data_IF_967328603896
#
_entry.id   IF_967328603896
#
_cell.length_a   1.000
_cell.length_b   1.000
_cell.length_c   1.000
_cell.angle_alpha   90.00
_cell.angle_beta   90.00
_cell.angle_gamma   90.00
#
_symmetry.space_group_name_H-M   'P 1'
#
loop_
_entity.id
_entity.type
_entity.pdbx_description
1 polymer ?
#
# COMPACT_ATOMS: atom_id res chain seq x y z
N UNK A 1 -39.75 14.39 -25.12
CA UNK A 1 -38.75 14.21 -24.65
C UNK A 1 -37.48 15.48 -24.21
N UNK A 2 -38.07 16.04 -23.33
CA UNK A 2 -37.36 17.58 -23.11
C UNK A 2 -36.00 17.59 -23.61
N UNK A 3 -35.64 19.05 -24.19
CA UNK A 3 -34.16 19.33 -24.64
C UNK A 3 -32.79 19.38 -23.27
N UNK A 4 -33.54 19.20 -22.30
CA UNK A 4 -32.41 18.66 -21.08
C UNK A 4 -31.74 17.58 -20.83
N UNK A 5 -32.70 16.36 -20.88
CA UNK A 5 -32.66 14.86 -21.21
C UNK A 5 -31.38 14.69 -22.91
N UNK A 6 -31.72 15.29 -23.92
CA UNK A 6 -30.73 15.49 -24.96
C UNK A 6 -29.52 15.63 -24.41
N UNK A 7 -29.32 16.83 -23.71
CA UNK A 7 -27.76 17.13 -23.36
C UNK A 7 -27.24 16.47 -22.39
N UNK A 8 -27.98 15.80 -21.37
CA UNK A 8 -27.46 14.47 -20.37
C UNK A 8 -27.43 13.66 -21.32
N UNK A 9 -27.88 12.89 -22.59
CA UNK A 9 -27.64 12.00 -23.24
C UNK A 9 -26.34 12.30 -23.98
N UNK A 10 -26.47 13.38 -24.58
CA UNK A 10 -24.85 13.49 -25.67
C UNK A 10 -23.46 13.80 -24.46
N UNK A 11 -23.93 14.17 -23.12
CA UNK A 11 -22.65 14.42 -22.46
C UNK A 11 -22.18 13.02 -21.95
N UNK A 12 -22.87 11.62 -21.27
CA UNK A 12 -22.81 10.56 -20.85
C UNK A 12 -22.17 9.99 -22.64
N UNK A 13 -22.52 10.47 -23.55
CA UNK A 13 -21.86 9.48 -25.38
C UNK A 13 -20.49 9.85 -24.92
N UNK A 14 -20.09 11.37 -25.03
CA UNK A 14 -19.19 11.77 -25.39
C UNK A 14 -17.92 11.52 -24.55
N UNK A 15 -18.27 11.05 -23.37
CA UNK A 15 -17.11 10.36 -22.01
C UNK A 15 -16.71 8.79 -22.74
N UNK A 16 -17.50 8.48 -23.48
CA UNK A 16 -16.96 7.00 -23.65
C UNK A 16 -15.95 6.49 -24.60
N UNK A 17 -15.55 7.87 -25.37
CA UNK A 17 -14.65 7.16 -26.22
C UNK A 17 -13.28 8.24 -25.95
N UNK A 18 -12.57 8.07 -24.95
CA UNK A 18 -11.46 8.52 -24.76
C UNK A 18 -10.10 7.64 -24.90
N UNK A 19 -9.74 8.10 -26.23
CA UNK A 19 -8.66 7.60 -26.60
C UNK A 19 -8.67 8.83 -27.38
N UNK A 20 -8.31 9.55 -26.16
CA UNK A 20 -7.38 11.16 -26.63
C UNK A 20 -6.45 10.76 -25.56
N UNK A 21 -5.17 10.33 -26.13
CA UNK A 21 -4.02 9.75 -25.44
C UNK A 21 -3.29 11.30 -26.04
N UNK A 22 -2.77 12.68 -25.31
CA UNK A 22 -2.21 13.43 -26.13
C UNK A 22 -0.99 13.37 -27.13
N UNK A 23 -1.47 13.79 -28.00
CA UNK A 23 -0.10 14.13 -28.99
C UNK A 23 0.01 15.34 -28.72
N UNK A 24 1.76 15.40 -27.76
CA UNK A 24 2.36 16.97 -28.27
C UNK A 24 2.49 16.97 -29.13
N UNK A 25 1.88 17.78 -29.87
CA UNK A 25 2.08 18.40 -31.17
C UNK A 25 3.20 19.56 -31.33
N UNK A 26 4.36 19.81 -32.29
CA UNK A 26 5.65 20.92 -32.37
C UNK A 26 4.94 21.93 -31.81
N UNK A 27 5.40 22.66 -30.76
CA UNK A 27 4.80 24.17 -30.98
C UNK A 27 6.90 24.74 -30.84
N UNK A 28 6.79 25.39 -31.77
CA UNK A 28 8.34 26.60 -31.89
C UNK A 28 9.42 26.37 -31.18
N UNK A 29 10.57 26.10 -31.47
CA UNK A 29 11.99 26.29 -30.84
C UNK A 29 12.54 27.59 -29.99
N UNK A 30 11.60 27.63 -29.14
CA UNK A 30 12.26 28.99 -28.70
C UNK A 30 11.76 29.57 -27.03
N UNK A 31 11.60 28.42 -26.25
CA UNK A 31 11.39 28.44 -24.93
C UNK A 31 11.76 26.66 -24.40
N UNK A 32 13.48 27.19 -24.02
CA UNK A 32 13.78 26.32 -23.54
C UNK A 32 13.67 26.75 -21.83
N UNK A 33 12.93 26.85 -21.20
CA UNK A 33 12.51 27.09 -19.90
C UNK A 33 11.64 25.77 -18.90
N UNK A 34 12.72 24.84 -18.26
CA UNK A 34 11.91 23.93 -17.47
C UNK A 34 10.82 22.72 -17.74
N UNK A 35 11.08 21.80 -18.49
CA UNK A 35 9.86 20.91 -18.49
C UNK A 35 9.22 20.77 -17.31
N UNK A 36 9.95 20.58 -15.89
CA UNK A 36 9.34 20.79 -14.98
C UNK A 36 9.48 21.71 -14.06
N UNK A 37 8.65 21.50 -12.94
CA UNK A 37 7.91 22.60 -12.40
C UNK A 37 8.82 22.13 -10.49
N UNK A 38 9.66 22.14 -11.12
CA UNK A 38 10.94 21.81 -9.75
C UNK A 38 11.45 22.91 -9.06
N UNK A 39 11.36 23.55 -8.03
CA UNK A 39 11.85 24.60 -7.36
C UNK A 39 13.19 24.28 -7.36
N UNK A 40 13.79 25.09 -7.29
CA UNK A 40 15.95 25.24 -7.33
C UNK A 40 16.35 24.28 -7.86
N UNK A 41 15.70 23.79 -9.11
CA UNK A 41 16.33 22.99 -9.93
C UNK A 41 17.28 23.10 -10.94
N UNK A 42 18.93 22.74 -10.65
CA UNK A 42 19.63 22.96 -11.61
C UNK A 42 19.55 23.10 -13.35
N UNK A 43 19.72 24.45 -13.51
CA UNK A 43 19.72 24.19 -15.13
C UNK A 43 20.09 23.29 -15.98
N UNK A 44 21.59 22.79 -15.74
CA UNK A 44 22.26 21.94 -16.63
C UNK A 44 21.86 20.06 -15.76
N UNK A 45 21.14 20.21 -14.86
CA UNK A 45 20.67 18.44 -14.99
C UNK A 45 20.49 17.71 -15.48
N UNK A 46 21.02 16.34 -16.19
CA UNK A 46 21.08 15.33 -16.93
C UNK A 46 19.99 14.68 -16.52
N UNK A 47 19.30 14.01 -16.98
CA UNK A 47 18.62 12.91 -16.81
C UNK A 47 18.42 11.64 -17.64
N UNK A 48 17.62 10.60 -17.49
CA UNK A 48 17.54 9.52 -18.56
C UNK A 48 18.37 8.18 -17.99
N UNK A 49 17.69 7.12 -18.75
CA UNK A 49 18.03 5.55 -18.29
C UNK A 49 19.59 5.35 -18.13
N UNK A 50 20.43 6.34 -19.14
CA UNK A 50 21.79 5.73 -19.05
C UNK A 50 22.50 6.63 -17.65
N UNK A 51 22.15 7.42 -17.58
CA UNK A 51 22.87 8.54 -16.28
C UNK A 51 22.07 7.61 -14.71
N UNK A 52 20.85 7.28 -15.23
CA UNK A 52 20.57 6.55 -13.56
C UNK A 52 21.38 4.86 -13.35
N UNK A 53 21.46 4.48 -14.55
CA UNK A 53 22.32 3.34 -14.50
C UNK A 53 23.48 3.49 -14.26
N UNK A 54 24.58 4.53 -14.56
CA UNK A 54 25.77 5.27 -14.14
C UNK A 54 25.86 5.50 -12.55
N UNK A 55 24.85 6.02 -12.41
CA UNK A 55 24.47 6.36 -10.86
C UNK A 55 24.57 5.31 -10.07
N UNK A 56 24.00 4.57 -10.41
CA UNK A 56 23.66 3.22 -9.31
C UNK A 56 24.92 2.67 -9.33
N UNK A 57 25.84 2.49 -10.29
CA UNK A 57 27.43 2.05 -10.24
C UNK A 57 27.86 2.86 -9.27
N UNK A 58 27.68 4.07 -9.08
CA UNK A 58 28.63 5.14 -8.17
C UNK A 58 28.25 5.33 -6.64
N UNK A 59 27.18 4.65 -6.45
CA UNK A 59 26.21 4.52 -5.56
C UNK A 59 27.14 4.43 -4.28
N UNK A 60 27.53 5.49 -3.09
CA UNK A 60 28.38 5.04 -2.21
C UNK A 60 27.73 5.21 -0.87
N UNK A 61 26.59 4.40 0.01
CA UNK A 61 25.93 4.78 0.86
C UNK A 61 26.96 4.59 2.50
N UNK A 62 27.82 5.53 2.88
CA UNK A 62 28.60 5.47 3.79
C UNK A 62 27.57 5.21 5.24
N UNK A 63 26.46 5.29 5.55
CA UNK A 63 25.92 5.31 6.43
C UNK A 63 25.11 3.38 6.96
N UNK A 64 25.35 3.00 5.19
CA UNK A 64 25.43 1.29 5.40
C UNK A 64 26.20 1.04 6.47
N UNK A 65 27.67 1.14 6.59
CA UNK A 65 28.83 0.61 7.16
C UNK A 65 28.51 0.49 8.92
N UNK A 66 28.16 2.00 9.13
CA UNK A 66 28.04 2.46 10.07
C UNK A 66 27.45 2.46 11.41
N UNK A 67 26.13 2.05 10.88
CA UNK A 67 24.42 2.12 11.77
C UNK A 67 24.35 3.68 12.47
N UNK A 68 25.12 4.43 11.45
CA UNK A 68 24.80 5.93 12.17
C UNK A 68 23.40 6.84 12.06
N UNK A 69 22.97 7.45 12.05
CA UNK A 69 21.92 8.40 11.60
C UNK A 69 22.12 9.68 11.76
N UNK A 70 21.83 10.89 11.04
CA UNK A 70 22.03 12.09 11.34
C UNK A 70 20.42 12.70 11.72
N UNK A 71 19.71 11.92 12.09
CA UNK A 71 18.40 12.22 12.68
C UNK A 71 18.78 12.18 14.43
N UNK A 72 19.94 11.43 14.66
CA UNK A 72 20.06 11.88 16.28
C UNK A 72 21.06 13.14 16.42
N UNK A 73 21.44 13.77 15.85
CA UNK A 73 22.02 15.13 15.70
C UNK A 73 20.64 16.10 16.50
N UNK A 74 19.39 15.87 16.09
CA UNK A 74 18.03 16.82 16.63
C UNK A 74 17.60 16.39 18.21
N UNK A 75 17.11 17.40 18.77
CA UNK A 75 16.78 17.37 19.99
C UNK A 75 15.42 16.09 20.08
N UNK A 76 14.85 16.59 19.37
CA UNK A 76 13.30 15.37 19.57
C UNK A 76 13.68 14.13 19.37
N UNK A 77 14.42 13.78 18.69
CA UNK A 77 15.17 12.06 18.30
C UNK A 77 15.82 11.90 19.21
N UNK A 78 16.77 12.47 19.93
CA UNK A 78 17.20 11.71 20.95
C UNK A 78 16.25 11.66 22.07
N UNK A 79 15.62 12.72 22.22
CA UNK A 79 14.38 12.27 23.83
C UNK A 79 13.72 11.19 23.22
N UNK A 80 13.29 10.89 21.80
CA UNK A 80 12.72 9.90 21.32
C UNK A 80 13.37 9.00 22.08
N UNK A 81 14.80 8.47 21.21
CA UNK A 81 15.28 7.16 22.03
C UNK A 81 15.22 6.95 23.47
N UNK A 82 15.59 7.81 24.36
CA UNK A 82 15.75 7.74 25.42
C UNK A 82 13.88 6.84 26.17
N UNK A 83 12.96 7.31 25.72
CA UNK A 83 11.96 6.82 25.93
C UNK A 83 11.56 5.54 25.65
N UNK A 84 11.26 4.46 26.98
CA UNK A 84 10.93 3.15 27.35
C UNK A 84 8.99 3.10 26.87
N UNK A 85 9.27 1.81 26.51
CA UNK A 85 7.89 1.08 26.12
C UNK A 85 7.53 0.82 27.66
N UNK A 86 6.26 1.11 28.26
CA UNK A 86 5.74 0.34 29.89
C UNK A 86 4.16 0.17 29.07
N UNK A 87 4.14 -0.68 29.30
CA UNK A 87 2.84 -1.78 28.69
C UNK A 87 1.79 -1.53 29.36
N UNK A 88 0.24 -1.34 29.04
CA UNK A 88 -1.05 -1.26 29.73
C UNK A 88 -1.38 -2.55 29.71
N UNK A 89 -1.38 -3.24 31.42
CA UNK A 89 -1.95 -4.57 31.65
C UNK A 89 -3.27 -4.62 31.42
N UNK A 90 -4.04 -3.17 31.34
CA UNK A 90 -5.32 -3.25 30.95
C UNK A 90 -5.84 -3.47 29.07
N UNK A 91 -5.13 -2.99 28.77
CA UNK A 91 -5.12 -2.69 27.45
C UNK A 91 -4.39 -4.21 26.35
N UNK A 92 -3.80 -5.06 27.32
CA UNK A 92 -3.06 -6.19 26.87
C UNK A 92 -4.30 -6.62 27.09
N UNK A 93 -4.83 -7.34 28.79
CA UNK A 93 -6.13 -8.37 28.74
C UNK A 93 -7.92 -7.51 28.06
N UNK A 94 -7.45 -6.80 27.42
CA UNK A 94 -8.95 -5.80 25.86
C UNK A 94 -8.09 -7.00 24.89
N UNK A 95 -7.02 -6.44 24.15
CA UNK A 95 -6.67 -7.23 23.22
C UNK A 95 -6.87 -8.76 23.29
N UNK A 96 -6.36 -9.73 24.14
CA UNK A 96 -6.53 -10.90 24.42
C UNK A 96 -8.00 -11.30 24.61
N UNK A 97 -8.66 -10.32 25.41
CA UNK A 97 -9.87 -11.08 25.70
C UNK A 97 -10.91 -11.21 24.05
N UNK A 98 -10.40 -9.81 23.09
CA UNK A 98 -10.77 -9.80 22.06
C UNK A 98 -9.77 -10.45 21.00
N UNK A 99 -8.97 -11.17 21.10
CA UNK A 99 -8.74 -12.53 20.75
C UNK A 99 -8.98 -14.02 20.32
N UNK A 100 -9.65 -13.81 22.12
CA UNK A 100 -10.18 -15.23 22.30
C UNK A 100 -11.30 -15.24 21.58
N UNK A 101 -12.48 -14.34 21.63
CA UNK A 101 -13.68 -14.53 21.12
C UNK A 101 -13.68 -14.48 19.61
N UNK A 102 -12.62 -13.66 19.42
CA UNK A 102 -12.46 -14.21 17.84
C UNK A 102 -12.20 -15.06 17.21
N UNK A 103 -11.66 -16.23 18.37
CA UNK A 103 -11.15 -17.81 18.18
C UNK A 103 -12.18 -18.42 17.84
N UNK A 104 -13.63 -18.09 18.83
CA UNK A 104 -14.25 -18.80 19.36
C UNK A 104 -15.54 -18.71 18.07
N UNK A 105 -15.39 -17.57 17.54
CA UNK A 105 -16.72 -16.45 16.72
C UNK A 105 -15.71 -17.54 15.08
N UNK A 106 -14.44 -17.43 15.27
CA UNK A 106 -14.20 -18.16 13.60
C UNK A 106 -14.69 -20.04 13.51
N UNK A 107 -14.21 -20.19 15.09
CA UNK A 107 -14.89 -21.63 14.55
C UNK A 107 -16.28 -21.90 14.29
N UNK A 108 -17.19 -21.70 14.86
CA UNK A 108 -18.41 -21.36 14.84
C UNK A 108 -18.50 -21.15 13.13
N UNK A 109 -18.14 -20.37 12.68
CA UNK A 109 -18.68 -19.51 11.29
C UNK A 109 -17.77 -20.77 10.03
N UNK A 110 -16.86 -20.95 10.69
CA UNK A 110 -16.32 -22.64 10.30
C UNK A 110 -17.15 -23.77 9.94
N UNK A 111 -17.77 -24.08 11.13
CA UNK A 111 -18.72 -25.20 10.86
C UNK A 111 -19.72 -25.25 10.39
N UNK A 112 -20.48 -23.46 10.22
CA UNK A 112 -21.74 -23.27 9.41
C UNK A 112 -21.60 -23.40 8.20
N UNK A 113 -20.35 -22.64 7.67
CA UNK A 113 -19.84 -22.43 6.20
C UNK A 113 -19.84 -24.01 5.79
N UNK A 114 -19.25 -24.74 6.74
CA UNK A 114 -19.03 -26.51 6.16
C UNK A 114 -20.42 -27.22 6.06
N UNK A 115 -21.56 -26.94 6.79
CA UNK A 115 -22.76 -27.31 6.72
C UNK A 115 -23.47 -27.11 5.47
N UNK A 116 -23.32 -25.61 5.51
CA UNK A 116 -23.87 -24.68 4.17
C UNK A 116 -23.10 -25.33 2.86
N UNK A 117 -21.92 -25.89 2.70
CA UNK A 117 -21.11 -26.25 1.76
C UNK A 117 -21.56 -27.61 1.59
N UNK A 118 -21.68 -28.67 2.67
CA UNK A 118 -22.35 -29.78 2.29
C UNK A 118 -23.47 -30.19 1.81
N UNK A 119 -24.61 -29.20 2.37
CA UNK A 119 -25.96 -29.10 1.84
C UNK A 119 -25.99 -28.96 0.07
N UNK A 120 -24.89 -28.04 -0.15
CA UNK A 120 -24.55 -27.93 -2.01
C UNK A 120 -24.17 -28.82 -2.44
N UNK A 121 -23.16 -29.59 -2.07
CA UNK A 121 -22.74 -30.72 -2.31
C UNK A 121 -23.96 -31.96 -2.35
N UNK A 122 -24.56 -32.15 -1.33
CA UNK A 122 -25.77 -32.93 -1.33
C UNK A 122 -26.81 -33.21 -2.61
N UNK A 123 -26.96 -31.53 -2.52
CA UNK A 123 -27.90 -31.26 -4.04
C UNK A 123 -27.19 -32.07 -5.52
N UNK A 124 -25.74 -31.73 -5.47
CA UNK A 124 -25.21 -32.13 -6.64
C UNK A 124 -24.80 -33.62 -6.73
N UNK A 125 -24.87 -34.06 -5.43
CA UNK A 125 -24.97 -35.87 -5.17
C UNK A 125 -26.04 -36.40 -5.66
N UNK A 126 -27.40 -35.76 -5.29
CA UNK A 126 -28.75 -36.11 -5.64
C UNK A 126 -28.71 -36.04 -7.24
N UNK A 127 -28.02 -35.21 -8.10
CA UNK A 127 -28.02 -34.92 -9.51
C UNK A 127 -27.28 -35.98 -10.36
N UNK A 128 -26.30 -36.85 -9.63
CA UNK A 128 -25.46 -37.20 -10.14
C UNK A 128 -25.28 -38.75 -9.18
N UNK A 129 -26.43 -39.24 -9.36
CA UNK A 129 -26.48 -40.23 -8.17
C UNK A 129 -25.25 -41.67 -8.51
N UNK A 130 -24.67 -41.90 -9.38
CA UNK A 130 -24.15 -42.85 -10.22
C UNK A 130 -22.57 -42.86 -9.88
N UNK A 131 -22.36 -41.50 -9.74
CA UNK A 131 -20.92 -41.54 -9.57
C UNK A 131 -20.05 -41.01 -7.91
N UNK A 132 -19.19 -42.01 -7.67
CA UNK A 132 -18.56 -42.15 -6.36
C UNK A 132 -17.41 -40.72 -6.35
N UNK A 133 -17.76 -39.71 -6.06
CA UNK A 133 -16.99 -38.08 -5.45
C UNK A 133 -16.18 -38.26 -4.97
N UNK A 134 -15.73 -39.40 -4.16
CA UNK A 134 -14.33 -39.46 -3.89
C UNK A 134 -13.16 -40.05 -4.78
N UNK A 135 -13.83 -40.52 -5.82
CA UNK A 135 -13.00 -40.97 -6.78
C UNK A 135 -12.54 -40.11 -7.91
N UNK A 136 -14.11 -39.09 -8.38
CA UNK A 136 -13.77 -38.75 -9.69
C UNK A 136 -12.59 -37.35 -9.27
N UNK A 137 -12.79 -36.82 -7.83
CA UNK A 137 -12.08 -36.10 -7.15
C UNK A 137 -9.81 -36.15 -7.22
N UNK A 138 -10.28 -37.18 -7.52
CA UNK A 138 -8.96 -37.85 -7.29
C UNK A 138 -8.34 -37.94 -8.66
N UNK A 139 -9.18 -38.76 -9.76
CA UNK A 139 -9.06 -38.52 -11.06
C UNK A 139 -8.42 -37.08 -11.84
N UNK A 140 -7.50 -37.71 -12.87
CA UNK A 140 -7.09 -36.19 -13.66
C UNK A 140 -7.50 -35.78 -14.59
N UNK A 141 -7.69 -34.48 -15.24
CA UNK A 141 -8.27 -33.89 -16.10
C UNK A 141 -8.79 -34.58 -17.74
N UNK A 142 -7.55 -35.25 -17.69
CA UNK A 142 -7.96 -36.41 -19.21
C UNK A 142 -8.35 -37.60 -18.86
N UNK A 143 -8.75 -37.94 -17.38
CA UNK A 143 -9.13 -39.79 -16.76
C UNK A 143 -10.70 -39.75 -17.19
N UNK A 144 -11.03 -38.24 -17.13
CA UNK A 144 -12.65 -38.00 -16.56
C UNK A 144 -13.58 -38.08 -17.58
N UNK A 145 -13.74 -38.70 -18.30
CA UNK A 145 -15.61 -38.97 -19.63
C UNK A 145 -16.74 -38.55 -19.33
N UNK A 146 -17.02 -38.10 -20.33
CA UNK A 146 -18.76 -37.63 -20.79
C UNK A 146 -19.03 -36.86 -19.48
N UNK A 147 -20.08 -37.30 -18.81
CA UNK A 147 -20.60 -36.78 -17.44
C UNK A 147 -19.92 -36.64 -16.21
N UNK A 148 -18.82 -37.33 -16.33
CA UNK A 148 -17.78 -36.95 -14.97
C UNK A 148 -17.17 -35.25 -14.94
N UNK A 149 -17.16 -35.26 -16.38
CA UNK A 149 -16.52 -33.61 -16.88
C UNK A 149 -17.42 -32.79 -16.41
N UNK A 150 -18.67 -32.79 -16.66
CA UNK A 150 -19.84 -32.07 -16.79
C UNK A 150 -20.13 -31.76 -14.87
N UNK A 151 -19.85 -33.69 -13.80
CA UNK A 151 -19.94 -33.18 -13.33
C UNK A 151 -19.00 -32.39 -12.16
N UNK A 152 -17.23 -32.81 -12.48
CA UNK A 152 -16.63 -32.08 -11.69
C UNK A 152 -16.30 -30.00 -12.03
N UNK A 153 -17.16 -29.73 -13.39
CA UNK A 153 -17.17 -28.38 -12.95
C UNK A 153 -18.24 -28.24 -12.71
N UNK A 154 -19.61 -28.68 -12.34
CA UNK A 154 -20.63 -28.41 -10.87
C UNK A 154 -19.82 -28.37 -10.21
N UNK A 155 -19.31 -29.45 -9.61
CA UNK A 155 -18.25 -29.73 -8.58
C UNK A 155 -17.64 -28.44 -8.10
N UNK A 156 -16.79 -27.90 -8.89
CA UNK A 156 -15.69 -26.70 -9.02
C UNK A 156 -16.41 -25.56 -9.20
N UNK A 157 -17.69 -25.20 -9.78
CA UNK A 157 -18.75 -23.99 -9.80
C UNK A 157 -19.09 -23.70 -8.75
N UNK A 158 -19.48 -24.77 -7.78
CA UNK A 158 -20.33 -25.00 -6.33
C UNK A 158 -19.19 -24.55 -5.24
N UNK A 159 -17.55 -24.83 -5.32
CA UNK A 159 -16.62 -24.61 -4.21
C UNK A 159 -15.99 -23.40 -4.63
N UNK A 160 -15.53 -23.12 -5.48
CA UNK A 160 -15.27 -21.72 -6.25
C UNK A 160 -16.08 -20.77 -5.76
N UNK A 161 -17.77 -20.47 -6.12
CA UNK A 161 -18.64 -19.81 -5.57
C UNK A 161 -19.17 -20.11 -4.05
N UNK A 162 -18.68 -20.83 -3.23
CA UNK A 162 -19.18 -21.20 -1.82
C UNK A 162 -18.66 -20.20 -1.18
N UNK A 163 -18.82 -19.45 -0.13
CA UNK A 163 -18.34 -18.16 0.84
C UNK A 163 -19.36 -18.09 1.90
N UNK A 164 -18.80 -18.23 3.12
CA UNK A 164 -17.10 -17.55 3.65
C UNK A 164 -16.83 -18.99 3.15
N UNK A 165 -15.53 -18.55 3.05
CA UNK A 165 -14.12 -19.83 3.25
C UNK A 165 -13.29 -19.28 4.63
N UNK A 166 -12.96 -19.72 5.80
CA UNK A 166 -12.74 -19.49 6.56
C UNK A 166 -11.81 -19.88 6.57
N UNK A 167 -9.98 -18.96 6.01
CA UNK A 167 -9.06 -19.62 6.24
C UNK A 167 -7.85 -19.20 7.54
N UNK A 168 -8.49 -18.45 8.11
CA UNK A 168 -7.60 -18.15 9.15
C UNK A 168 -8.35 -18.79 10.88
N UNK A 169 -8.58 -20.07 10.99
CA UNK A 169 -9.27 -20.81 11.47
C UNK A 169 -7.44 -21.11 13.06
N UNK A 170 -8.02 -21.16 14.37
CA UNK A 170 -6.88 -21.10 15.71
C UNK A 170 -6.11 -22.15 14.96
N UNK A 171 -5.17 -21.60 15.77
CA UNK A 171 -3.36 -22.78 15.61
C UNK A 171 -3.28 -22.98 13.81
N UNK A 172 -3.85 -22.61 13.32
CA UNK A 172 -3.29 -21.69 11.60
C UNK A 172 -2.40 -20.76 11.71
N UNK A 173 -1.30 -20.86 10.78
CA UNK A 173 -0.36 -19.72 10.75
C UNK A 173 -1.03 -17.99 10.17
N UNK A 174 -1.84 -18.43 9.24
CA UNK A 174 -2.94 -17.16 8.88
C UNK A 174 -3.69 -16.63 10.21
N UNK A 175 -4.02 -17.46 11.32
CA UNK A 175 -4.69 -16.98 12.36
C UNK A 175 -3.35 -16.03 13.52
N UNK A 176 -2.33 -16.86 13.58
CA UNK A 176 -1.55 -16.43 14.04
C UNK A 176 -0.61 -15.02 13.84
N UNK A 177 -0.57 -15.15 12.32
CA UNK A 177 -0.13 -14.24 11.49
C UNK A 177 -0.94 -12.34 12.30
N UNK A 178 -2.67 -13.16 12.02
CA UNK A 178 -3.68 -11.78 12.32
C UNK A 178 -3.51 -11.93 13.65
N UNK A 179 -3.11 -12.57 14.59
CA UNK A 179 -3.35 -12.45 16.19
C UNK A 179 -2.15 -11.57 16.73
N UNK A 180 -0.81 -11.99 16.08
CA UNK A 180 0.37 -11.36 16.43
C UNK A 180 0.18 -9.60 15.60
N UNK A 181 -0.55 -9.50 14.46
CA UNK A 181 -0.02 -8.01 14.20
C UNK A 181 -0.89 -7.26 14.95
N UNK A 182 -2.63 -7.93 15.16
CA UNK A 182 -3.49 -7.05 16.15
C UNK A 182 -2.55 -7.12 17.63
N UNK A 183 -1.44 -7.79 17.79
CA UNK A 183 -1.10 -7.35 19.22
C UNK A 183 -0.02 -6.07 19.27
N UNK A 184 0.75 -7.01 18.49
CA UNK A 184 1.85 -5.44 18.15
C UNK A 184 1.16 -4.54 18.22
N UNK A 185 0.54 -3.87 17.15
CA UNK A 185 0.18 -2.61 16.39
C UNK A 185 -1.13 -1.89 17.65
N UNK A 186 -1.41 -2.94 17.93
CA UNK A 186 -3.07 -2.64 19.04
C UNK A 186 -2.20 -2.03 21.04
N UNK A 187 -1.25 -2.78 21.12
CA UNK A 187 -0.21 -2.11 22.16
C UNK A 187 0.23 -0.69 22.06
N UNK A 188 0.46 -0.28 20.83
CA UNK A 188 1.07 0.86 20.70
C UNK A 188 2.41 1.00 20.94
N UNK A 189 3.15 -0.43 20.72
CA UNK A 189 4.19 -0.80 20.97
C UNK A 189 5.39 -1.01 20.03
N UNK A 190 5.21 -0.88 18.54
CA UNK A 190 5.78 -1.30 17.18
C UNK A 190 5.89 0.17 16.64
N UNK A 191 7.07 0.76 16.15
CA UNK A 191 7.41 1.10 15.09
C UNK A 191 7.07 1.18 14.03
N UNK A 192 5.99 1.64 13.26
CA UNK A 192 6.17 0.87 11.81
C UNK A 192 6.58 1.69 10.46
N UNK A 193 7.53 1.31 9.16
CA UNK A 193 8.36 1.74 8.49
C UNK A 193 8.05 1.43 7.30
N UNK A 194 6.68 2.24 6.96
CA UNK A 194 6.17 2.16 5.52
C UNK A 194 6.71 2.86 4.02
N UNK A 195 6.78 1.89 3.38
CA UNK A 195 7.85 2.51 1.97
C UNK A 195 7.16 1.49 0.73
N UNK A 196 7.04 1.95 -0.35
CA UNK A 196 6.26 1.59 -1.87
C UNK A 196 7.46 2.54 -2.56
N UNK A 197 7.84 1.67 -3.77
CA UNK A 197 9.16 2.00 -4.63
C UNK A 197 8.11 1.71 -6.07
N UNK A 198 8.05 3.06 -6.64
CA UNK A 198 7.81 3.40 -8.17
C UNK A 198 8.82 3.14 -9.45
N UNK A 199 8.76 1.97 -9.95
CA UNK A 199 9.92 1.82 -11.51
C UNK A 199 9.24 2.67 -12.49
N UNK A 200 10.09 2.56 -13.68
CA UNK A 200 9.66 3.31 -14.78
C UNK A 200 9.64 1.50 -15.59
N UNK A 201 8.36 2.09 -16.32
CA UNK A 201 7.16 0.87 -16.88
C UNK A 201 8.07 0.15 -17.98
N UNK A 202 9.01 0.68 -18.65
CA UNK A 202 9.78 0.29 -19.84
C UNK A 202 10.96 -0.38 -19.42
N UNK A 203 11.49 -0.13 -17.96
CA UNK A 203 12.72 -0.85 -17.63
C UNK A 203 12.65 -0.94 -16.03
N UNK A 204 11.88 -2.04 -15.26
CA UNK A 204 11.68 -1.88 -14.02
C UNK A 204 12.77 -1.94 -12.82
N UNK A 205 14.22 -2.11 -13.68
CA UNK A 205 15.48 -1.63 -12.89
C UNK A 205 15.87 -0.06 -12.32
N UNK A 206 14.92 0.71 -13.29
CA UNK A 206 14.78 2.07 -13.10
C UNK A 206 14.10 2.40 -12.10
N UNK A 207 14.02 3.04 -10.70
CA UNK A 207 13.07 3.49 -10.03
C UNK A 207 13.03 4.72 -9.86
N UNK A 208 12.34 5.42 -9.67
CA UNK A 208 11.81 6.71 -10.25
C UNK A 208 11.16 7.88 -8.78
N UNK A 209 10.95 6.61 -8.11
CA UNK A 209 10.11 7.32 -6.77
C UNK A 209 10.48 6.49 -5.59
N UNK A 210 10.57 6.73 -4.57
CA UNK A 210 10.72 6.17 -3.02
C UNK A 210 9.62 7.37 -2.02
N UNK A 211 8.36 6.33 -1.67
CA UNK A 211 7.51 6.77 -0.99
C UNK A 211 8.06 6.31 0.93
N UNK A 212 7.64 6.59 1.78
CA UNK A 212 7.79 6.66 3.01
C UNK A 212 7.48 6.86 3.89
N UNK A 213 6.52 6.51 4.71
CA UNK A 213 5.49 6.92 5.70
C UNK A 213 5.77 5.71 6.86
N UNK A 214 5.82 6.78 8.06
CA UNK A 214 6.18 6.09 9.24
C UNK A 214 5.52 6.59 10.41
N UNK A 215 4.70 5.67 11.09
CA UNK A 215 4.54 5.74 12.59
C UNK A 215 4.96 5.17 13.69
N UNK A 216 6.04 5.97 14.31
CA UNK A 216 6.05 5.81 16.11
C UNK A 216 5.16 6.64 16.87
N UNK A 217 5.14 5.19 17.42
CA UNK A 217 3.61 5.42 18.82
C UNK A 217 4.48 6.36 20.30
N UNK A 218 5.99 6.43 19.77
CA UNK A 218 6.84 7.45 21.27
C UNK A 218 6.12 8.93 20.40
N UNK A 219 5.71 9.38 19.42
CA UNK A 219 5.45 10.35 18.93
C UNK A 219 3.75 10.33 19.41
N UNK A 220 2.85 9.54 19.79
CA UNK A 220 1.29 9.16 19.49
C UNK A 220 1.11 8.81 20.93
N UNK A 221 1.99 8.77 22.18
CA UNK A 221 1.63 8.39 23.52
C UNK A 221 0.56 9.55 24.20
N UNK A 222 0.85 10.49 23.89
CA UNK A 222 -0.66 11.30 24.10
C UNK A 222 -0.90 12.13 22.92
N UNK A 223 -2.39 11.74 22.67
CA UNK A 223 -2.91 11.80 21.30
C UNK A 223 -4.74 11.73 21.65
N UNK A 224 -4.94 13.61 22.15
CA UNK A 224 -6.48 13.20 22.32
C UNK A 224 -7.08 13.51 21.22
N UNK A 225 -6.95 13.96 19.72
CA UNK A 225 -7.31 13.71 18.62
C UNK A 225 -7.86 12.56 17.91
N UNK A 226 -7.23 11.72 18.44
CA UNK A 226 -7.40 10.17 17.97
C UNK A 226 -6.80 10.34 16.55
N UNK A 227 -6.02 10.88 16.03
CA UNK A 227 -5.34 11.25 14.47
C UNK A 227 -3.83 10.96 14.19
N UNK A 228 -3.60 9.78 14.48
CA UNK A 228 -2.19 9.52 14.28
C UNK A 228 -0.93 10.58 13.28
N UNK A 229 -0.40 10.92 14.15
CA UNK A 229 1.20 12.09 13.46
C UNK A 229 1.63 10.64 12.63
N UNK A 230 1.95 10.69 11.20
CA UNK A 230 2.90 10.15 10.73
C UNK A 230 3.82 11.34 10.09
N UNK A 231 5.08 10.34 9.85
CA UNK A 231 6.07 11.43 9.06
C UNK A 231 6.22 10.99 7.53
N UNK A 232 5.61 11.62 6.52
CA UNK A 232 5.99 11.23 5.41
C UNK A 232 6.74 11.80 4.54
N UNK A 233 7.28 10.99 3.91
CA UNK A 233 8.51 11.88 2.63
C UNK A 233 8.10 10.73 1.37
N UNK A 234 8.16 11.84 0.04
CA UNK A 234 7.97 11.25 -1.34
C UNK A 234 9.82 12.03 -1.89
N UNK A 235 10.13 10.51 -2.09
CA UNK A 235 11.65 11.23 -2.65
C UNK A 235 11.55 10.73 -4.26
N UNK A 236 11.66 11.84 -5.08
CA UNK A 236 11.79 11.74 -6.82
C UNK A 236 13.53 11.53 -7.11
N UNK A 237 13.74 10.27 -7.77
CA UNK A 237 15.10 10.04 -8.20
C UNK A 237 15.53 11.41 -9.33
N UNK A 238 16.28 12.18 -9.60
CA UNK A 238 16.55 13.43 -9.88
C UNK A 238 17.33 13.14 -11.44
N UNK A 239 18.43 11.67 -11.46
CA UNK A 239 18.34 10.61 -12.52
C UNK A 239 17.29 10.43 -13.60
N UNK A 240 16.05 9.72 -12.84
CA UNK A 240 15.07 9.05 -13.55
C UNK A 240 14.45 10.04 -14.07
N UNK A 241 14.66 11.55 -13.39
CA UNK A 241 13.73 12.63 -13.43
C UNK A 241 12.65 12.53 -15.09
N UNK A 242 13.27 12.59 -16.14
CA UNK A 242 12.46 12.50 -17.21
C UNK A 242 11.31 11.36 -17.47
N UNK A 243 11.94 10.54 -16.85
CA UNK A 243 11.05 8.92 -16.96
C UNK A 243 9.54 9.18 -16.30
N UNK A 244 8.69 9.10 -16.90
CA UNK A 244 7.14 9.04 -16.97
C UNK A 244 6.61 7.77 -17.01
N UNK A 245 5.68 7.53 -16.74
CA UNK A 245 5.01 5.92 -16.57
C UNK A 245 3.84 6.90 -17.31
N UNK A 246 2.96 6.10 -18.60
CA UNK A 246 1.70 6.42 -18.86
C UNK A 246 1.11 5.45 -20.14
N UNK A 247 1.92 4.25 -20.26
CA UNK A 247 1.10 2.96 -21.26
C UNK A 247 0.90 2.36 -20.25
N UNK A 248 1.14 1.46 -18.95
CA UNK A 248 0.59 0.54 -18.19
C UNK A 248 0.11 1.06 -17.03
N UNK A 249 1.31 1.78 -16.60
CA UNK A 249 0.96 2.64 -14.90
C UNK A 249 0.70 3.90 -15.53
N UNK A 250 -0.68 4.69 -14.62
CA UNK A 250 -0.71 5.88 -14.48
C UNK A 250 0.69 6.64 -14.44
N UNK A 251 0.37 8.27 -14.53
CA UNK A 251 1.58 8.81 -14.15
C UNK A 251 0.71 10.10 -13.00
N UNK A 252 1.28 10.18 -11.33
CA UNK A 252 0.37 10.50 -10.89
C UNK A 252 2.06 11.10 -10.11
N UNK A 253 3.04 10.88 -10.66
CA UNK A 253 4.30 11.49 -9.62
C UNK A 253 4.43 12.93 -9.27
N UNK A 254 3.55 13.93 -9.91
CA UNK A 254 3.56 15.25 -9.51
C UNK A 254 2.46 15.42 -8.14
N UNK A 255 1.50 13.95 -8.10
CA UNK A 255 0.28 14.70 -7.24
C UNK A 255 0.72 13.68 -5.37
N UNK A 256 1.75 14.27 -5.16
CA UNK A 256 1.69 13.83 -3.99
C UNK A 256 1.07 14.76 -2.60
N UNK A 257 0.22 13.96 -1.65
CA UNK A 257 -1.10 14.53 -1.14
C UNK A 257 -0.41 15.90 0.17
N UNK A 258 0.87 14.92 0.22
CA UNK A 258 1.23 15.18 2.37
C UNK A 258 2.05 16.06 2.46
N UNK A 259 2.30 16.32 1.16
CA UNK A 259 3.50 18.31 1.04
C UNK A 259 3.72 18.14 -0.10
N UNK A 260 5.12 18.47 0.17
CA UNK A 260 6.26 18.55 -1.05
C UNK A 260 7.02 17.19 -1.32
N UNK A 261 7.08 17.08 -2.91
CA UNK A 261 8.19 16.22 -3.40
C UNK A 261 9.68 16.50 -3.02
N UNK A 262 10.64 15.73 -2.87
CA UNK A 262 11.96 16.15 -2.69
C UNK A 262 12.40 15.48 -3.53
N UNK A 263 13.51 16.57 -4.93
CA UNK A 263 13.61 16.12 -6.08
C UNK A 263 15.18 15.97 -5.28
N UNK A 264 16.05 14.62 -5.34
CA UNK A 264 17.73 14.83 -5.33
C UNK A 264 18.27 13.69 -5.96
N UNK A 265 19.55 13.61 -5.95
CA UNK A 265 20.45 12.38 -6.68
C UNK A 265 19.94 11.08 -5.85
N UNK A 266 20.10 10.23 -6.84
CA UNK A 266 20.28 9.09 -6.42
C UNK A 266 21.21 8.49 -5.17
N UNK A 267 22.53 9.03 -5.31
CA UNK A 267 23.20 8.91 -3.64
C UNK A 267 22.61 9.35 -2.57
N UNK A 268 21.41 10.70 -2.60
CA UNK A 268 21.41 11.38 -1.21
C UNK A 268 19.81 10.99 -1.24
N UNK A 269 18.72 10.25 -2.07
CA UNK A 269 17.92 9.33 -1.94
C UNK A 269 18.33 8.30 -1.30
N UNK A 270 19.11 7.35 -1.56
CA UNK A 270 19.67 6.62 -0.66
C UNK A 270 20.11 6.82 0.58
N UNK A 271 21.33 7.66 0.98
CA UNK A 271 21.42 8.06 2.34
C UNK A 271 20.16 8.23 3.41
N UNK A 272 19.18 9.35 2.31
CA UNK A 272 18.17 9.45 3.39
C UNK A 272 17.77 8.67 3.94
N UNK A 273 17.15 7.13 2.98
CA UNK A 273 16.70 6.60 3.23
C UNK A 273 17.35 5.52 4.16
N UNK A 274 18.75 5.37 4.06
CA UNK A 274 19.54 4.43 5.36
C UNK A 274 19.53 4.93 6.33
N UNK A 275 19.56 6.38 6.64
CA UNK A 275 19.67 7.45 7.76
C UNK A 275 18.05 7.13 8.34
N UNK A 276 17.35 6.78 7.63
CA UNK A 276 15.57 6.94 8.49
C UNK A 276 16.10 5.07 9.12
N UNK A 277 16.16 4.31 7.80
CA UNK A 277 16.03 3.20 8.15
C UNK A 277 16.70 2.62 9.71
N UNK A 278 18.31 3.22 9.57
CA UNK A 278 19.13 3.32 10.71
C UNK A 278 19.09 3.95 12.24
N UNK A 279 17.94 4.91 12.07
CA UNK A 279 17.03 5.07 13.53
C UNK A 279 16.05 4.47 13.51
N UNK A 280 15.32 4.59 12.73
CA UNK A 280 13.92 3.60 12.79
C UNK A 280 13.83 2.17 12.67
N UNK A 281 14.63 1.68 12.37
CA UNK A 281 15.03 -0.12 12.11
C UNK A 281 16.01 -0.77 12.84
N UNK A 282 16.69 0.14 13.26
CA UNK A 282 18.04 -0.58 14.10
C UNK A 282 17.59 -0.44 15.45
N UNK A 283 17.50 -1.78 16.30
CA UNK A 283 17.22 -1.62 17.91
C UNK A 283 18.48 -0.93 18.53
N UNK A 284 18.42 -0.18 19.44
CA UNK A 284 19.47 0.43 20.44
C UNK A 284 19.93 -1.32 21.26
N UNK A 285 21.02 -0.90 21.86
CA UNK A 285 20.99 -2.42 22.69
C UNK A 285 19.70 -2.19 24.07
N UNK A 286 19.18 -1.37 24.82
CA UNK A 286 18.41 -1.59 25.81
C UNK A 286 17.00 -1.23 24.91
N UNK A 287 16.70 -1.59 23.73
CA UNK A 287 15.61 -1.01 23.06
C UNK A 287 13.98 -1.57 23.56
N UNK A 288 12.91 -1.21 23.92
CA UNK A 288 11.93 -2.07 24.62
C UNK A 288 11.11 -2.22 23.40
N UNK A 289 11.03 -1.20 22.48
CA UNK A 289 10.33 -1.26 21.44
C UNK A 289 10.67 -2.15 20.11
N UNK A 290 9.02 -2.44 19.60
CA UNK A 290 9.49 -3.37 18.49
C UNK A 290 9.25 -2.81 16.78
N UNK A 291 9.90 -3.57 15.85
CA UNK A 291 9.88 -2.44 15.09
C UNK A 291 9.46 -3.40 13.68
N UNK A 292 8.87 -2.48 12.46
CA UNK A 292 8.32 -3.70 11.51
C UNK A 292 8.43 -2.97 9.95
N UNK A 293 8.77 -3.59 9.16
CA UNK A 293 8.53 -3.31 8.17
C UNK A 293 7.34 -3.22 7.49
N UNK A 294 6.45 -2.35 6.85
CA UNK A 294 5.17 -2.56 6.60
C UNK A 294 5.07 -2.45 4.65
N UNK A 295 4.39 -2.89 3.86
CA UNK A 295 4.15 -2.68 2.52
C UNK A 295 2.70 -3.17 1.79
N UNK A 296 2.94 -3.65 1.10
CA UNK A 296 1.75 -4.35 -0.46
C UNK A 296 2.25 -4.54 -1.17
N UNK A 297 2.62 -6.09 -1.38
CA UNK A 297 2.99 -6.98 -1.89
C UNK A 297 4.83 -6.42 -1.50
N UNK A 298 5.31 -6.41 -0.62
CA UNK A 298 6.77 -5.97 -0.27
C UNK A 298 8.31 -6.01 -0.76
N UNK A 299 8.14 -7.70 -0.93
CA UNK A 299 9.00 -8.31 -1.45
C UNK A 299 9.65 -7.58 -2.60
N UNK A 300 9.28 -7.03 -3.52
CA UNK A 300 9.88 -6.23 -4.08
C UNK A 300 10.69 -5.26 -4.12
N UNK A 301 9.63 -4.22 -3.18
CA UNK A 301 9.96 -2.77 -2.31
C UNK A 301 11.45 -3.52 -1.73
N UNK A 302 11.56 -3.81 -1.20
CA UNK A 302 12.59 -4.64 -0.23
C UNK A 302 13.88 -4.94 -1.21
N UNK A 303 13.69 -5.31 -2.50
CA UNK A 303 14.54 -6.04 -3.65
C UNK A 303 15.17 -4.81 -4.15
N UNK A 304 14.19 -3.76 -4.56
CA UNK A 304 14.56 -2.56 -5.39
C UNK A 304 15.66 -1.95 -4.30
N UNK A 305 15.07 -1.46 -3.49
CA UNK A 305 16.03 -1.30 -2.08
C UNK A 305 17.80 -1.73 -2.24
N UNK A 306 17.67 -3.02 -1.66
CA UNK A 306 18.32 -3.60 -1.92
C UNK A 306 19.63 -3.75 -3.03
N UNK A 307 18.81 -3.79 -4.32
CA UNK A 307 19.59 -3.21 -5.56
C UNK A 307 20.38 -2.36 -5.77
N UNK A 308 20.02 -1.24 -4.80
CA UNK A 308 20.10 0.38 -4.82
C UNK A 308 21.39 0.27 -4.06
N UNK A 309 21.75 -0.93 -2.89
CA UNK A 309 22.90 -0.24 -1.66
C UNK A 309 22.36 0.16 0.05
N UNK A 310 20.84 -0.32 -0.28
CA UNK A 310 20.64 0.18 1.44
C UNK A 310 20.62 -1.10 1.41
N UNK A 311 21.13 -0.67 2.86
CA UNK A 311 21.23 -2.21 3.81
C UNK A 311 20.33 -2.05 4.68
N UNK A 312 19.09 -3.35 4.53
CA UNK A 312 18.49 -3.83 5.08
C UNK A 312 18.61 -4.24 6.76
N UNK A 313 17.60 -4.30 7.45
CA UNK A 313 18.38 -4.74 8.89
C UNK A 313 18.04 -6.13 8.67
N UNK A 314 19.22 -7.14 9.61
CA UNK A 314 18.34 -8.60 9.83
C UNK A 314 16.97 -8.96 10.03
N UNK A 315 16.50 -9.07 8.78
CA UNK A 315 15.07 -9.51 8.62
C UNK A 315 14.35 -10.97 9.32
N UNK A 316 13.79 -11.03 9.89
CA UNK A 316 13.13 -12.86 9.48
C UNK A 316 12.08 -12.46 8.50
N UNK A 317 12.76 -12.95 7.16
CA UNK A 317 11.77 -13.07 5.49
C UNK A 317 11.18 -14.48 5.53
N UNK A 318 10.46 -14.57 6.63
CA UNK A 318 9.85 -15.87 7.40
C UNK A 318 7.99 -15.49 7.26
N UNK A 319 7.39 -16.63 7.11
CA UNK A 319 5.90 -16.46 7.31
C UNK A 319 5.40 -16.45 8.85
N UNK A 320 6.99 -16.33 9.71
CA UNK A 320 6.51 -16.20 11.05
C UNK A 320 7.47 -14.42 11.10
N UNK A 321 6.35 -13.96 12.10
CA UNK A 321 6.49 -13.10 13.05
C UNK A 321 7.44 -12.80 13.98
N UNK A 322 8.77 -12.51 13.91
CA UNK A 322 9.65 -12.79 15.26
C UNK A 322 9.34 -12.85 17.05
N UNK A 323 9.14 -13.12 17.80
CA UNK A 323 9.45 -12.70 19.11
C UNK A 323 10.01 -12.00 19.71
N UNK A 324 11.55 -11.58 19.46
CA UNK A 324 12.89 -10.48 19.71
C UNK A 324 12.60 -9.48 19.44
N UNK A 325 13.08 -8.66 20.63
CA UNK A 325 12.68 -7.19 19.98
C UNK A 325 13.55 -6.77 19.70
N UNK A 326 14.74 -7.27 19.26
CA UNK A 326 15.84 -7.30 18.04
C UNK A 326 15.89 -7.50 16.67
N UNK A 327 14.74 -8.28 16.38
CA UNK A 327 14.30 -8.94 15.34
C UNK A 327 13.09 -7.50 14.42
N UNK A 328 13.40 -7.22 13.16
CA UNK A 328 12.60 -6.23 12.05
C UNK A 328 11.48 -7.42 11.77
N UNK A 329 10.35 -6.66 12.15
CA UNK A 329 9.30 -7.84 11.67
C UNK A 329 8.63 -7.10 9.94
N UNK A 330 7.62 -8.27 9.29
CA UNK A 330 7.46 -7.49 7.85
C UNK A 330 6.18 -7.89 8.00
N UNK A 331 5.22 -7.07 7.85
CA UNK A 331 4.16 -6.84 7.57
C UNK A 331 3.68 -6.22 6.65
N UNK A 332 3.25 -7.69 5.04
CA UNK A 332 2.66 -7.27 4.26
C UNK A 332 1.39 -7.35 4.57
N UNK A 333 0.60 -5.90 3.89
CA UNK A 333 -1.21 -5.85 4.25
C UNK A 333 -1.99 -6.25 3.27
N UNK A 334 -1.68 -6.99 1.66
CA UNK A 334 -1.85 -7.77 0.83
C UNK A 334 -1.96 -9.09 1.54
N UNK A 335 -0.82 -9.50 1.96
CA UNK A 335 -0.71 -11.02 3.02
C UNK A 335 -1.66 -11.22 3.86
N UNK A 336 -1.81 -9.98 4.53
CA UNK A 336 -3.20 -9.77 5.98
C UNK A 336 -4.40 -10.27 5.32
N UNK A 337 -4.63 -9.71 4.44
CA UNK A 337 -6.00 -9.24 3.83
C UNK A 337 -6.15 -10.82 2.89
N UNK A 338 -5.16 -11.46 2.17
CA UNK A 338 -5.32 -12.71 1.65
C UNK A 338 -5.09 -14.06 2.55
N UNK A 339 -4.87 -13.64 3.83
CA UNK A 339 -5.18 -14.59 4.58
C UNK A 339 -6.19 -14.81 5.43
N UNK A 340 -6.66 -13.51 5.72
CA UNK A 340 -8.15 -13.36 6.44
C UNK A 340 -9.15 -14.03 4.83
N UNK A 341 -9.60 -13.03 4.27
CA UNK A 341 -10.18 -13.10 3.07
C UNK A 341 -10.56 -13.79 1.70
N UNK A 342 -8.58 -14.00 1.35
CA UNK A 342 -8.54 -14.63 0.04
C UNK A 342 -7.83 -13.73 -0.89
N UNK A 343 -7.58 -14.34 -2.30
CA UNK A 343 -6.77 -13.58 -3.30
C UNK A 343 -7.47 -12.66 -3.95
N UNK A 344 -9.19 -12.89 -3.79
CA UNK A 344 -9.80 -11.72 -4.47
C UNK A 344 -10.20 -10.30 -4.19
N UNK A 345 -9.58 -9.63 -4.75
CA UNK A 345 -9.85 -8.03 -4.79
C UNK A 345 -8.50 -7.46 -4.01
N UNK A 346 -7.69 -8.18 -4.00
CA UNK A 346 -6.30 -7.68 -2.96
C UNK A 346 -5.55 -6.88 -3.40
N UNK A 347 -5.52 -5.97 -4.35
CA UNK A 347 -4.74 -4.56 -4.63
C UNK A 347 -5.31 -3.66 -3.68
N UNK A 348 -4.28 -3.02 -3.18
CA UNK A 348 -4.24 -1.26 -2.79
C UNK A 348 -5.48 -0.86 -2.60
N UNK A 349 -5.67 -0.19 -3.66
CA UNK A 349 -6.93 0.95 -4.10
C UNK A 349 -8.39 0.28 -4.04
N UNK A 350 -8.31 -1.32 -3.91
CA UNK A 350 -9.89 -1.87 -3.97
C UNK A 350 -9.59 -2.49 -2.24
N UNK A 351 -8.51 -2.29 -1.31
CA UNK A 351 -8.44 -2.77 -0.16
C UNK A 351 -9.11 -1.07 0.72
N UNK A 352 -8.51 -0.26 0.01
CA UNK A 352 -8.78 0.90 0.67
C UNK A 352 -10.45 1.74 0.41
N UNK A 353 -10.94 0.96 -0.55
CA UNK A 353 -12.38 1.09 -1.25
C UNK A 353 -13.02 -0.17 0.37
N UNK A 354 -12.73 -0.96 0.29
CA UNK A 354 -13.16 -1.95 1.28
C UNK A 354 -13.48 -1.29 2.74
N UNK A 355 -11.96 -1.13 3.04
CA UNK A 355 -12.01 -0.54 4.32
C UNK A 355 -12.48 0.96 4.61
N UNK A 356 -13.23 1.29 3.69
CA UNK A 356 -13.75 2.99 3.47
C UNK A 356 -12.75 3.94 3.86
N UNK A 357 -11.65 4.34 3.33
CA UNK A 357 -10.61 4.50 3.44
C UNK A 357 -10.45 5.58 2.49
N UNK A 358 -10.35 6.88 2.85
CA UNK A 358 -10.92 7.84 1.34
C UNK A 358 -9.50 7.72 1.14
N UNK A 359 -9.21 7.30 -0.42
CA UNK A 359 -7.72 7.54 -1.50
C UNK A 359 -8.31 8.33 -2.67
N UNK A 360 -7.10 8.64 -2.84
CA UNK A 360 -6.88 9.67 -4.37
C UNK A 360 -5.58 9.41 -4.87
N UNK A 361 -5.00 9.97 -5.87
CA UNK A 361 -3.79 9.52 -6.63
C UNK A 361 -2.97 8.41 -6.14
N UNK A 362 -3.48 7.06 -6.31
CA UNK A 362 -2.77 6.12 -6.06
C UNK A 362 -1.25 6.12 -7.28
N UNK A 363 -0.23 5.20 -7.57
CA UNK A 363 0.90 5.51 -8.50
C UNK A 363 0.92 7.03 -8.29
N UNK A 364 1.11 7.35 -6.74
CA UNK A 364 2.24 7.96 -6.45
C UNK A 364 2.83 7.33 -5.15
N UNK A 365 4.94 7.25 -5.38
CA UNK A 365 4.93 6.43 -4.20
C UNK A 365 4.76 6.71 -3.02
N UNK A 366 4.69 8.17 -2.60
CA UNK A 366 4.53 8.56 -0.97
C UNK A 366 3.17 8.73 -1.16
N UNK A 367 2.07 8.54 -1.88
CA UNK A 367 0.96 8.78 -1.33
C UNK A 367 0.30 6.77 -1.15
N UNK A 368 1.24 5.85 -1.45
CA UNK A 368 0.69 4.57 -1.82
C UNK A 368 1.23 4.27 -0.05
N UNK A 369 2.75 4.48 0.26
CA UNK A 369 3.10 4.34 1.30
C UNK A 369 2.22 4.62 2.41
N UNK A 370 2.08 5.84 2.42
CA UNK A 370 1.19 6.46 3.60
C UNK A 370 -0.35 6.04 3.49
N UNK A 371 -1.21 5.62 2.05
CA UNK A 371 -2.35 4.84 2.68
C UNK A 371 -2.17 2.95 2.82
N UNK A 372 -0.79 2.48 2.07
CA UNK A 372 -0.79 1.12 3.11
C UNK A 372 -0.29 1.09 4.63
N UNK A 373 0.02 2.54 4.88
CA UNK A 373 0.39 2.25 6.41
C UNK A 373 -1.00 2.65 7.26
N UNK A 374 -1.39 3.29 6.85
CA UNK A 374 -2.97 3.37 6.97
C UNK A 374 -4.03 2.47 7.30
N UNK A 375 -3.87 1.82 6.22
CA UNK A 375 -4.51 0.40 5.49
C UNK A 375 -4.36 -0.63 6.98
N UNK A 376 -2.64 -0.91 7.14
CA UNK A 376 -2.42 -1.55 7.80
C UNK A 376 -3.16 -1.39 9.77
N UNK A 377 -3.09 -0.07 10.08
CA UNK A 377 -3.08 0.35 11.26
C UNK A 377 -4.98 0.27 11.50
N UNK A 378 -5.96 0.44 10.28
CA UNK A 378 -7.18 -0.03 10.00
C UNK A 378 -7.42 -1.35 10.48
N UNK A 379 -6.77 -2.48 9.94
CA UNK A 379 -6.46 -3.77 9.50
C UNK A 379 -6.61 -4.12 11.00
N UNK A 380 -6.05 -3.72 11.80
CA UNK A 380 -5.48 -3.89 13.02
C UNK A 380 -6.31 -3.46 14.37
N UNK A 381 -7.12 -2.52 13.99
CA UNK A 381 -7.56 -1.61 14.71
C UNK A 381 -8.82 -2.29 15.78
N UNK A 382 -8.67 -3.12 16.68
CA UNK A 382 -9.93 -3.95 17.21
C UNK A 382 -11.35 -3.34 16.96
N UNK A 383 -11.58 -1.75 17.49
CA UNK A 383 -12.89 -0.94 17.49
C UNK A 383 -13.20 -0.89 15.59
N UNK A 384 -12.40 -0.45 15.48
CA UNK A 384 -12.80 -0.78 13.59
C UNK A 384 -13.23 -1.90 13.00
N UNK A 385 -12.61 -3.13 13.46
CA UNK A 385 -12.56 -4.54 13.15
C UNK A 385 -14.42 -4.77 13.65
N UNK A 386 -14.83 -4.19 15.12
CA UNK A 386 -15.75 -4.78 15.81
C UNK A 386 -16.84 -3.69 14.80
N UNK A 387 -16.65 -2.64 14.41
CA UNK A 387 -18.26 -1.91 13.87
C UNK A 387 -18.22 -1.79 12.87
N UNK A 388 -17.42 -2.50 11.55
CA UNK A 388 -17.26 -2.52 10.00
C UNK A 388 -17.63 -4.27 9.83
N UNK A 389 -17.46 -5.14 11.17
CA UNK A 389 -18.15 -6.25 11.02
C UNK A 389 -16.65 -7.14 9.97
N UNK A 390 -15.47 -6.87 10.34
CA UNK A 390 -14.52 -7.33 9.56
C UNK A 390 -14.14 -8.92 10.05
N UNK A 391 -14.68 -9.12 11.47
CA UNK A 391 -14.22 -10.83 11.72
C UNK A 391 -15.88 -10.97 11.73
N UNK A 392 -16.88 -10.76 10.52
CA UNK A 392 -17.83 -11.57 10.33
C UNK A 392 -17.76 -12.01 8.66
N UNK A 393 -16.62 -13.28 8.24
CA UNK A 393 -16.54 -13.08 6.93
C UNK A 393 -17.74 -13.61 6.09
N UNK A 394 -18.97 -13.79 6.69
CA UNK A 394 -20.44 -13.72 5.59
C UNK A 394 -20.26 -12.17 4.88
N UNK A 395 -20.76 -11.60 6.03
CA UNK A 395 -21.01 -10.50 5.29
C UNK A 395 -19.66 -9.67 4.56
N UNK A 396 -18.00 -9.91 5.09
CA UNK A 396 -17.04 -8.98 4.64
C UNK A 396 -17.07 -9.88 3.09
N UNK A 397 -17.10 -11.13 3.10
CA UNK A 397 -17.39 -11.75 1.45
C UNK A 397 -18.26 -11.60 0.78
N UNK A 398 -19.60 -10.98 1.04
CA UNK A 398 -20.80 -10.41 0.37
C UNK A 398 -20.05 -9.12 -0.23
N UNK A 399 -19.55 -8.33 0.40
CA UNK A 399 -19.11 -7.05 0.21
C UNK A 399 -17.90 -6.83 -0.66
N UNK A 400 -17.01 -7.80 -0.43
CA UNK A 400 -15.93 -8.24 -1.56
C UNK A 400 -16.47 -8.39 -2.72
N UNK A 401 -17.24 -9.49 -2.82
CA UNK A 401 -17.72 -9.81 -4.09
C UNK A 401 -18.83 -8.76 -5.16
N UNK A 402 -19.63 -8.19 -4.25
CA UNK A 402 -20.34 -6.75 -4.19
C UNK A 402 -19.31 -5.76 -5.32
N UNK A 403 -18.79 -5.35 -4.62
CA UNK A 403 -17.19 -4.53 -5.10
C UNK A 403 -16.51 -4.70 -6.54
N UNK A 404 -16.64 -6.26 -6.41
CA UNK A 404 -15.94 -6.64 -7.70
C UNK A 404 -16.60 -7.14 -8.86
N UNK A 405 -18.27 -7.01 -8.64
CA UNK A 405 -18.68 -6.99 -9.74
C UNK A 405 -19.39 -5.51 -9.53
N UNK A 406 -19.71 -4.59 -9.33
CA UNK A 406 -19.75 -3.09 -9.84
C UNK A 406 -18.66 -2.50 -10.90
N UNK A 407 -18.62 -3.65 -12.06
CA UNK A 407 -17.36 -2.61 -13.10
C UNK A 407 -18.07 -2.02 -14.04
N UNK A 408 -19.93 -1.89 -13.47
CA UNK A 408 -20.31 -0.98 -15.18
C UNK A 408 -20.43 0.45 -14.29
N UNK A 409 -20.35 0.65 -13.00
CA UNK A 409 -20.49 1.97 -12.76
C UNK A 409 -19.58 3.27 -13.10
N UNK A 410 -20.54 4.09 -13.35
CA UNK A 410 -19.49 5.15 -14.08
C UNK A 410 -18.42 5.61 -12.79
N UNK A 411 -17.25 5.89 -13.38
CA UNK A 411 -16.70 6.30 -12.40
C UNK A 411 -16.44 8.27 -12.41
N UNK A 412 -16.92 8.43 -11.09
CA UNK A 412 -17.41 10.10 -11.56
C UNK A 412 -15.56 11.01 -11.00
N UNK A 413 -14.99 11.49 -11.91
CA UNK A 413 -13.90 12.25 -11.88
C UNK A 413 -14.87 13.68 -11.09
N UNK A 414 -14.28 14.28 -10.40
CA UNK A 414 -14.69 16.05 -9.99
C UNK A 414 -14.34 16.50 -11.15
N UNK A 415 -15.25 17.44 -11.68
CA UNK A 415 -15.16 18.27 -12.55
C UNK A 415 -14.04 18.92 -12.91
N UNK A 416 -13.45 19.50 -11.62
CA UNK A 416 -12.18 20.16 -12.25
C UNK A 416 -11.30 19.33 -12.18
N UNK A 417 -11.01 18.35 -12.21
CA UNK A 417 -10.25 17.46 -12.66
C UNK A 417 -10.65 16.94 -14.84
N UNK A 418 -11.58 16.97 -14.59
CA UNK A 418 -12.19 16.57 -16.31
C UNK A 418 -11.97 18.22 -16.76
N UNK A 419 -11.88 19.16 -16.35
CA UNK A 419 -11.81 20.10 -17.19
C UNK A 419 -10.31 20.79 -17.27
N UNK A 420 -9.70 20.39 -16.00
CA UNK A 420 -7.90 20.27 -16.06
C UNK A 420 -7.35 19.61 -17.24
N UNK A 421 -8.14 18.40 -17.60
CA UNK A 421 -8.01 17.39 -19.12
C UNK A 421 -8.48 18.29 -20.11
N UNK A 422 -9.03 19.04 -19.98
CA UNK A 422 -9.90 19.45 -21.38
C UNK A 422 -9.48 21.09 -21.68
N UNK A 423 -8.82 21.69 -20.87
CA UNK A 423 -9.20 23.56 -21.15
C UNK A 423 -7.13 23.50 -21.44
N UNK A 424 -6.71 23.36 -22.06
CA UNK A 424 -5.66 24.28 -22.85
C UNK A 424 -5.92 24.96 -23.69
N UNK A 425 -6.98 25.42 -23.92
CA UNK A 425 -7.66 26.30 -25.35
C UNK A 425 -8.45 27.02 -25.39
N UNK A 426 -9.30 27.50 -24.14
CA UNK A 426 -9.83 28.42 -23.70
C UNK A 426 -9.64 29.78 -22.95
N UNK A 427 -9.76 31.36 -23.18
CA UNK A 427 -9.41 32.11 -22.24
C UNK A 427 -10.88 32.67 -21.73
N UNK A 428 -11.78 32.27 -20.80
CA UNK A 428 -12.79 32.29 -20.26
C UNK A 428 -12.53 32.01 -18.70
N UNK A 429 -12.32 32.82 -17.67
CA UNK A 429 -12.32 32.71 -16.42
C UNK A 429 -11.69 31.66 -15.62
N UNK A 430 -10.00 31.88 -15.25
CA UNK A 430 -9.62 30.77 -15.06
C UNK A 430 -10.26 30.26 -13.34
N UNK A 431 -10.80 28.83 -14.11
CA UNK A 431 -11.69 28.29 -12.85
C UNK A 431 -10.45 27.71 -12.06
N UNK A 432 -10.46 28.45 -10.45
CA UNK A 432 -9.06 27.83 -9.72
C UNK A 432 -9.40 26.53 -9.76
N UNK A 433 -8.67 25.55 -9.99
CA UNK A 433 -7.81 24.51 -9.03
C UNK A 433 -8.34 24.17 -7.73
N UNK A 434 -9.08 23.33 -6.99
CA UNK A 434 -9.30 22.93 -6.01
C UNK A 434 -8.99 22.51 -5.21
N UNK A 435 -7.66 21.50 -5.94
CA UNK A 435 -7.18 20.13 -5.39
C UNK A 435 -5.88 21.20 -5.88
N UNK A 436 -4.63 21.75 -4.95
CA UNK A 436 -2.99 22.12 -4.93
C UNK A 436 -2.74 21.10 -4.46
N UNK A 437 -1.23 20.72 -5.21
CA UNK A 437 -0.45 20.02 -4.26
C UNK A 437 0.78 20.64 -3.90
N UNK A 438 1.69 20.43 -2.75
CA UNK A 438 2.72 20.62 -2.13
C UNK A 438 3.92 21.08 -3.97
N UNK A 439 3.55 20.23 -4.18
CA UNK A 439 5.11 20.62 -5.59
C UNK A 439 5.96 19.75 -5.41
N UNK A 440 7.22 20.50 -6.21
CA UNK A 440 8.03 19.98 -6.12
C UNK A 440 9.54 20.59 -6.04
N UNK A 441 10.56 20.07 -4.59
CA UNK A 441 11.83 21.10 -4.47
C UNK A 441 13.13 19.80 -4.53
N UNK A 442 14.62 21.07 -5.34
CA UNK A 442 15.46 19.93 -5.14
C UNK A 442 15.86 20.30 -3.96
N UNK A 443 16.70 19.58 -3.74
CA UNK A 443 17.84 19.32 -2.53
C UNK A 443 19.30 19.03 -3.28
N UNK A 444 19.79 19.67 -2.27
CA UNK A 444 21.91 19.32 -2.55
C UNK A 444 22.27 17.92 -2.06
N UNK A 445 21.50 17.72 -0.96
CA UNK A 445 21.78 16.75 0.24
C UNK A 445 20.61 16.35 1.24
N UNK A 446 20.80 15.32 1.25
CA UNK A 446 19.61 14.25 2.29
C UNK A 446 19.68 14.94 3.83
N UNK A 447 20.27 15.91 4.23
CA UNK A 447 19.92 16.65 5.27
C UNK A 447 19.38 17.40 5.43
N UNK A 448 19.89 18.39 4.06
CA UNK A 448 19.12 20.22 3.79
C UNK A 448 17.38 19.45 3.48
N UNK A 449 17.13 18.15 2.75
CA UNK A 449 15.84 17.71 2.41
C UNK A 449 15.00 17.77 4.23
N UNK A 450 16.03 16.76 5.12
CA UNK A 450 15.28 16.84 5.80
C UNK A 450 15.13 17.89 6.94
N UNK A 451 15.78 18.82 7.16
CA UNK A 451 15.89 20.33 8.16
C UNK A 451 14.76 20.64 7.42
N UNK A 452 14.60 20.67 6.70
CA UNK A 452 12.79 21.62 5.66
C UNK A 452 11.88 21.22 6.02
N UNK A 453 12.05 19.83 6.89
CA UNK A 453 10.84 18.82 7.19
C UNK A 453 10.65 19.24 9.12
N UNK A 454 11.57 20.16 9.43
CA UNK A 454 12.41 20.55 10.95
C UNK A 454 11.77 21.86 11.13
N UNK A 455 10.27 21.97 11.75
CA UNK A 455 9.52 23.50 11.92
C UNK A 455 10.82 24.10 12.87
N UNK A 456 11.54 24.45 12.75
CA UNK A 456 12.45 25.62 13.63
C UNK A 456 13.07 24.91 14.99
N UNK A 457 13.64 24.26 15.31
CA UNK A 457 14.58 23.83 15.76
C UNK A 457 16.45 24.46 15.54
N UNK A 458 16.53 25.47 15.30
CA UNK A 458 17.68 25.56 15.07
C UNK A 458 18.13 26.99 16.23
#
# INVERSE_FOLDING_TARGET
MNKTDKLLVNMVRNSLNSKHIIRHTNVNNNIRSNLFHIRNLPENLRHGIQLYKFAVRKVDNKLASTNESWLTDYRHYRELNEMEFHGSGKLTNYIDTYLERTKESYVRQNEDSTVELNEKLKVLTNKYPSFDFSQIKKKRSHERTGDEVQFYSDYKTITDNHVPIIRTLPGTRNFDYLARAIRLISSNQTILFSFDIEAFERDNNVVTEIGISIYDPRENQVNFTGVNVLKNYHLIVSESLSLRNRRWVCDLKDCYLLNESFVMNLNQCIEFVQSLINYYMIPGENDTWKRALVGHNIDGDIKWLRDLGVKMPQTELGTELSQDTKDVMIMDTMKLYKYCYGDKGSSLGKLLRLFQIPHAFLHNAGNDAYYTLNLLLYMTNINFRQQFGLDNFKSINEKIIYNLNRKNEPKILPMSYSIVNRNTNNSKKDLIPQTEFGGSKWFPNATSAFESTQHQES
#
